data_IF_045416634815
#
_entry.id   IF_045416634815
#
_cell.length_a   1.000
_cell.length_b   1.000
_cell.length_c   1.000
_cell.angle_alpha   90.00
_cell.angle_beta   90.00
_cell.angle_gamma   90.00
#
_symmetry.space_group_name_H-M   'P 1'
#
loop_
_entity.id
_entity.type
_entity.pdbx_description
1 polymer ?
#
# COMPACT_ATOMS: atom_id res chain seq x y z
N UNK A 1 -18.30 -33.38 14.92
CA UNK A 1 -19.29 -32.33 13.97
C UNK A 1 -19.84 -33.47 12.99
N UNK A 2 -20.81 -33.41 12.68
CA UNK A 2 -21.10 -34.35 11.24
C UNK A 2 -20.31 -33.39 10.05
N UNK A 3 -20.31 -34.81 9.18
CA UNK A 3 -19.54 -34.50 7.70
C UNK A 3 -20.63 -33.09 6.52
N UNK A 4 -21.93 -33.72 7.16
CA UNK A 4 -22.58 -32.81 6.26
C UNK A 4 -22.87 -31.49 7.24
N UNK A 5 -22.22 -31.21 8.29
CA UNK A 5 -22.06 -29.77 8.89
C UNK A 5 -21.01 -29.14 8.46
N UNK A 6 -20.04 -29.67 8.08
CA UNK A 6 -18.64 -29.09 7.78
C UNK A 6 -18.36 -29.18 6.20
N UNK A 7 -19.09 -29.63 5.77
CA UNK A 7 -19.29 -29.60 4.25
C UNK A 7 -20.81 -27.88 4.05
N UNK A 8 -21.50 -27.47 4.78
CA UNK A 8 -21.96 -27.08 4.58
C UNK A 8 -21.39 -25.43 5.09
N UNK A 9 -20.75 -25.63 5.93
CA UNK A 9 -19.82 -24.83 6.10
C UNK A 9 -18.33 -24.32 5.37
N UNK A 10 -17.89 -24.73 4.44
CA UNK A 10 -17.16 -25.28 3.56
C UNK A 10 -17.94 -24.55 2.25
N UNK A 11 -18.85 -24.52 2.17
CA UNK A 11 -19.43 -23.80 0.59
C UNK A 11 -19.98 -22.77 1.43
N UNK A 12 -20.33 -22.35 2.27
CA UNK A 12 -21.12 -21.17 2.89
C UNK A 12 -19.67 -20.16 2.49
N UNK A 13 -18.47 -20.78 3.10
CA UNK A 13 -17.08 -19.80 3.11
C UNK A 13 -16.40 -19.87 1.83
N UNK A 14 -16.71 -20.80 0.89
CA UNK A 14 -16.59 -20.54 -0.66
C UNK A 14 -17.49 -19.07 -1.49
N UNK A 15 -18.77 -19.72 -1.02
CA UNK A 15 -19.81 -18.69 -1.45
C UNK A 15 -20.08 -16.77 -0.63
N UNK A 16 -18.85 -16.96 0.09
CA UNK A 16 -18.85 -15.62 0.61
C UNK A 16 -17.50 -15.16 0.29
N UNK A 17 -16.50 -15.99 0.07
CA UNK A 17 -15.15 -15.73 -0.63
C UNK A 17 -15.64 -14.93 -2.40
N UNK A 18 -16.27 -15.73 -3.13
CA UNK A 18 -17.04 -15.61 -4.20
C UNK A 18 -17.52 -14.34 -4.14
N UNK A 19 -18.29 -14.20 -3.62
CA UNK A 19 -19.20 -12.35 -3.24
C UNK A 19 -18.13 -11.84 -2.60
N UNK A 20 -17.38 -11.65 -1.75
CA UNK A 20 -16.41 -10.66 -1.70
C UNK A 20 -15.24 -10.31 -2.81
N UNK A 21 -14.97 -11.26 -3.70
CA UNK A 21 -14.34 -10.71 -5.43
C UNK A 21 -14.99 -10.15 -6.02
N UNK A 22 -16.25 -10.76 -6.44
CA UNK A 22 -17.07 -10.05 -6.89
C UNK A 22 -16.70 -8.39 -6.52
N UNK A 23 -17.17 -8.25 -5.16
CA UNK A 23 -17.85 -6.77 -4.87
C UNK A 23 -16.13 -5.89 -5.21
N UNK A 24 -14.91 -6.55 -4.69
CA UNK A 24 -13.73 -5.74 -5.09
C UNK A 24 -13.95 -5.58 -6.55
N UNK A 25 -13.89 -6.78 -6.78
CA UNK A 25 -14.07 -6.50 -8.84
C UNK A 25 -15.02 -5.20 -9.49
N UNK A 26 -16.48 -5.28 -8.60
CA UNK A 26 -16.97 -3.99 -8.83
C UNK A 26 -16.83 -2.82 -8.63
N UNK A 27 -15.98 -2.47 -7.29
CA UNK A 27 -15.61 -1.19 -6.58
C UNK A 27 -14.52 -1.16 -7.72
N UNK A 28 -13.69 -1.50 -8.54
CA UNK A 28 -13.16 -1.05 -9.76
C UNK A 28 -13.63 0.12 -10.59
N UNK A 29 -14.56 -0.37 -11.22
CA UNK A 29 -15.26 -0.15 -11.81
C UNK A 29 -15.81 1.62 -11.57
N UNK A 30 -16.51 1.93 -10.20
CA UNK A 30 -16.59 2.75 -9.89
C UNK A 30 -15.47 4.10 -9.38
N UNK A 31 -14.03 3.58 -10.00
CA UNK A 31 -13.03 4.43 -9.25
C UNK A 31 -11.85 4.39 -10.14
N UNK A 32 -12.16 3.56 -11.37
CA UNK A 32 -11.05 3.68 -12.67
C UNK A 32 -11.56 3.71 -14.17
N UNK A 33 -11.66 4.31 -14.21
CA UNK A 33 -12.66 4.77 -16.26
C UNK A 33 -11.72 4.53 -17.03
N UNK A 34 -10.58 3.69 -16.93
CA UNK A 34 -10.22 2.56 -17.51
C UNK A 34 -10.37 1.59 -17.62
N UNK A 35 -11.56 0.87 -16.61
CA UNK A 35 -11.52 -0.30 -16.65
C UNK A 35 -13.10 -0.69 -17.54
N UNK A 36 -12.70 -1.47 -18.29
CA UNK A 36 -13.89 -2.01 -19.60
C UNK A 36 -14.90 -2.84 -19.13
N UNK A 37 -14.45 -4.15 -18.70
CA UNK A 37 -14.98 -5.28 -18.26
C UNK A 37 -14.83 -6.54 -17.38
N UNK A 38 -15.28 -7.19 -16.50
CA UNK A 38 -15.22 -7.69 -15.44
C UNK A 38 -13.69 -8.87 -15.61
N UNK A 39 -13.77 -9.65 -16.75
CA UNK A 39 -12.47 -10.39 -17.10
C UNK A 39 -11.13 -9.59 -17.19
N UNK A 40 -11.24 -8.37 -17.97
CA UNK A 40 -10.19 -7.66 -18.10
C UNK A 40 -10.01 -7.55 -16.53
N UNK A 41 -10.91 -6.64 -15.82
CA UNK A 41 -10.50 -6.54 -14.49
C UNK A 41 -9.61 -7.69 -13.51
N UNK A 42 -10.99 -8.76 -13.57
CA UNK A 42 -10.18 -9.89 -12.98
C UNK A 42 -8.87 -10.47 -13.46
N UNK A 43 -8.76 -10.08 -14.53
CA UNK A 43 -7.52 -11.30 -15.22
C UNK A 43 -5.84 -10.21 -14.99
N UNK A 44 -6.33 -9.15 -15.27
CA UNK A 44 -4.76 -7.74 -15.56
C UNK A 44 -4.77 -6.88 -14.42
N UNK A 45 -5.59 -6.85 -13.22
CA UNK A 45 -5.36 -5.88 -11.93
C UNK A 45 -4.85 -6.68 -10.86
N UNK A 46 -3.29 -6.15 -10.63
CA UNK A 46 -2.53 -6.89 -9.75
C UNK A 46 -2.95 -6.74 -8.66
N UNK A 47 -3.58 -5.44 -7.74
CA UNK A 47 -4.54 -5.25 -6.80
C UNK A 47 -5.65 -6.26 -6.39
N UNK A 48 -6.40 -6.78 -7.34
CA UNK A 48 -7.47 -7.67 -7.20
C UNK A 48 -6.56 -9.14 -7.30
N UNK A 49 -5.82 -9.87 -7.46
CA UNK A 49 -5.03 -10.20 -7.43
C UNK A 49 -4.26 -10.84 -5.99
N UNK A 50 -3.86 -9.35 -5.87
CA UNK A 50 -3.18 -9.67 -4.30
C UNK A 50 -4.15 -9.46 -3.02
N UNK A 51 -5.33 -9.39 -3.00
CA UNK A 51 -6.77 -9.61 -2.67
C UNK A 51 -7.19 -10.36 -2.36
N UNK A 52 -7.06 -11.26 -3.50
CA UNK A 52 -7.47 -12.59 -3.55
C UNK A 52 -6.72 -13.87 -2.74
N UNK A 53 -5.35 -13.15 -3.06
CA UNK A 53 -4.65 -14.02 -2.13
C UNK A 53 -4.39 -13.82 -0.99
N UNK A 54 -4.14 -12.53 -0.63
CA UNK A 54 -4.72 -11.63 1.04
C UNK A 54 -6.02 -12.94 1.62
N UNK A 55 -7.21 -12.56 1.15
CA UNK A 55 -8.30 -13.59 1.85
C UNK A 55 -7.69 -14.90 1.93
N UNK A 56 -7.22 -15.88 1.15
CA UNK A 56 -6.37 -16.81 1.18
C UNK A 56 -5.50 -17.18 2.28
N UNK A 57 -4.05 -16.12 2.17
CA UNK A 57 -3.65 -16.40 3.59
C UNK A 57 -3.91 -15.55 4.87
N UNK A 58 -4.59 -14.78 4.86
CA UNK A 58 -5.51 -14.35 6.46
C UNK A 58 -5.95 -15.70 6.60
N UNK A 59 -7.13 -16.52 6.05
CA UNK A 59 -7.65 -17.45 6.28
C UNK A 59 -6.79 -18.70 7.16
N UNK A 60 -5.66 -18.72 6.22
CA UNK A 60 -4.82 -19.81 7.31
C UNK A 60 -3.81 -19.34 8.27
N UNK A 61 -3.39 -17.89 8.42
CA UNK A 61 -2.91 -17.30 9.40
C UNK A 61 -4.16 -17.61 10.65
N UNK A 62 -5.44 -17.20 10.39
CA UNK A 62 -6.53 -17.53 11.32
C UNK A 62 -6.83 -18.93 12.19
N UNK A 63 -6.21 -19.60 11.21
CA UNK A 63 -6.14 -21.60 11.34
C UNK A 63 -5.22 -21.91 11.53
N UNK A 64 -3.90 -20.88 12.17
CA UNK A 64 -2.74 -20.98 12.64
C UNK A 64 -1.48 -21.54 11.68
N UNK A 65 -1.86 -21.90 10.54
CA UNK A 65 -0.89 -22.41 9.49
C UNK A 65 0.03 -21.46 8.97
N UNK A 66 0.54 -20.24 10.26
CA UNK A 66 1.11 -19.13 9.72
C UNK A 66 2.69 -19.21 8.71
N UNK A 67 3.11 -20.22 8.49
CA UNK A 67 4.29 -20.60 7.67
C UNK A 67 3.82 -20.60 6.46
N UNK A 68 2.87 -21.23 6.22
CA UNK A 68 1.91 -21.57 4.86
C UNK A 68 1.08 -20.00 4.31
N UNK A 69 0.39 -19.53 5.04
CA UNK A 69 0.24 -18.11 4.97
C UNK A 69 1.16 -17.06 4.82
N UNK A 70 2.30 -16.99 5.37
CA UNK A 70 3.83 -16.10 5.24
C UNK A 70 3.96 -16.40 3.57
N UNK A 71 4.29 -17.68 2.86
CA UNK A 71 4.40 -18.24 1.72
C UNK A 71 3.72 -18.02 0.93
N UNK A 72 2.10 -17.82 1.10
CA UNK A 72 1.00 -17.30 0.13
C UNK A 72 1.77 -16.02 -0.50
N UNK A 73 1.72 -15.03 0.84
CA UNK A 73 1.79 -13.79 1.05
C UNK A 73 3.09 -13.49 -0.01
N UNK A 74 4.05 -14.22 0.41
CA UNK A 74 5.59 -14.07 -0.30
C UNK A 74 5.01 -14.25 -1.83
N UNK A 75 4.15 -15.31 -2.41
CA UNK A 75 4.09 -15.53 -3.61
C UNK A 75 3.33 -14.47 -4.56
N UNK A 76 2.07 -13.86 -3.24
CA UNK A 76 1.56 -12.61 -4.16
C UNK A 76 2.42 -11.72 -4.07
N UNK A 77 3.00 -11.49 -3.25
CA UNK A 77 4.23 -10.06 -3.10
C UNK A 77 5.16 -10.22 -4.95
N UNK A 78 5.67 -11.58 -4.81
CA UNK A 78 6.32 -11.59 -5.98
C UNK A 78 5.48 -11.88 -7.49
N UNK A 79 4.08 -12.08 -7.51
CA UNK A 79 3.45 -12.39 -8.61
C UNK A 79 2.68 -10.77 -9.04
N UNK A 80 2.43 -9.68 -8.12
CA UNK A 80 2.08 -8.43 -8.37
C UNK A 80 2.79 -7.37 -8.07
N UNK A 81 3.80 -7.56 -7.14
CA UNK A 81 4.43 -6.10 -6.44
C UNK A 81 3.95 -5.93 -5.43
N UNK A 82 2.59 -6.39 -5.07
CA UNK A 82 2.32 -5.68 -3.59
C UNK A 82 2.62 -6.78 -2.57
N UNK A 83 2.70 -6.12 -1.22
CA UNK A 83 3.02 -6.90 -0.17
C UNK A 83 2.18 -6.41 0.90
N UNK A 84 1.56 -7.88 1.61
CA UNK A 84 0.14 -7.98 2.48
C UNK A 84 0.24 -8.74 3.22
N UNK A 85 0.84 -8.14 4.57
CA UNK A 85 0.79 -9.19 5.89
C UNK A 85 -0.42 -10.08 6.03
N UNK A 86 -0.33 -11.12 5.77
CA UNK A 86 -1.47 -12.03 6.44
C UNK A 86 -1.99 -11.60 7.55
N UNK A 87 -1.95 -11.50 8.55
CA UNK A 87 -2.38 -10.61 10.07
C UNK A 87 -3.56 -9.54 9.64
N UNK A 88 -2.68 -8.87 8.45
CA UNK A 88 -3.47 -7.32 8.17
C UNK A 88 -5.28 -7.84 8.08
N UNK A 89 -5.79 -6.98 8.66
CA UNK A 89 -7.39 -7.48 8.43
C UNK A 89 -7.63 -6.17 7.71
N UNK A 90 -8.54 -6.45 6.55
CA UNK A 90 -9.01 -6.05 5.05
C UNK A 90 -10.58 -5.73 4.96
N UNK A 91 -11.23 -4.78 5.03
CA UNK A 91 -12.54 -4.88 4.82
C UNK A 91 -13.04 -4.81 3.09
N UNK A 92 -14.45 -4.62 3.17
CA UNK A 92 -14.60 -4.96 1.84
C UNK A 92 -14.35 -3.68 0.56
N UNK A 93 -14.65 -4.20 -1.00
CA UNK A 93 -13.97 -3.00 -2.45
C UNK A 93 -12.58 -2.23 -1.54
N UNK A 94 -11.70 -2.59 -1.02
CA UNK A 94 -10.48 -1.93 -1.26
C UNK A 94 -9.86 -2.07 -2.75
N UNK A 95 -9.75 -0.79 -3.49
CA UNK A 95 -9.24 -1.03 -4.31
C UNK A 95 -7.92 -0.51 -4.24
N UNK A 96 -6.73 -0.89 -4.76
CA UNK A 96 -5.66 -0.78 -5.28
C UNK A 96 -4.94 -0.76 -6.35
N UNK A 97 -5.30 0.61 -6.91
CA UNK A 97 -4.46 1.28 -8.23
C UNK A 97 -2.84 1.00 -8.31
N UNK A 98 -2.99 0.65 -9.81
CA UNK A 98 -1.57 -0.21 -9.31
C UNK A 98 -0.68 -0.77 -8.90
N UNK A 99 -0.96 -0.79 -7.66
CA UNK A 99 -0.69 -1.29 -6.80
C UNK A 99 1.18 -1.90 -6.88
N UNK A 100 1.53 -1.70 -7.50
CA UNK A 100 3.52 -1.81 -7.53
C UNK A 100 4.01 -1.14 -6.24
N UNK A 101 4.94 -1.67 -5.02
CA UNK A 101 5.39 -0.83 -3.94
C UNK A 101 5.02 -0.90 -2.95
N UNK A 102 3.28 -0.82 -3.23
CA UNK A 102 2.24 -1.23 -1.83
C UNK A 102 2.71 -2.36 -0.75
N UNK A 103 2.73 -1.46 0.36
CA UNK A 103 3.36 -2.68 1.77
C UNK A 103 2.23 -1.99 2.63
N UNK A 104 1.40 -3.55 3.08
CA UNK A 104 0.45 -3.20 3.99
C UNK A 104 1.29 -4.09 5.16
N UNK A 105 1.11 -3.78 6.47
CA UNK A 105 1.75 -4.41 7.45
C UNK A 105 0.89 -5.21 8.51
N UNK A 106 1.36 -5.91 9.07
CA UNK A 106 1.13 -7.25 10.15
C UNK A 106 -0.51 -6.66 10.69
N UNK A 107 -0.31 -5.26 11.66
CA UNK A 107 -1.51 -4.62 12.32
C UNK A 107 -2.26 -3.84 11.89
N UNK A 108 -2.05 -3.50 10.45
CA UNK A 108 -3.02 -2.75 9.89
C UNK A 108 -4.67 -2.76 9.57
N UNK A 109 -5.27 -2.25 9.99
CA UNK A 109 -6.44 -2.33 9.83
C UNK A 109 -7.04 -1.42 8.74
N UNK A 110 -7.57 -1.38 7.51
CA UNK A 110 -8.47 -1.39 6.97
C UNK A 110 -9.78 -1.40 6.69
N UNK A 111 -10.96 -0.23 6.48
CA UNK A 111 -12.13 -0.42 6.56
C UNK A 111 -12.87 -0.51 5.18
N UNK A 112 -13.97 -0.57 5.05
CA UNK A 112 -14.52 -0.69 3.96
C UNK A 112 -14.60 0.28 2.71
N UNK A 113 -14.09 0.46 1.77
CA UNK A 113 -14.24 1.69 0.25
C UNK A 113 -13.14 2.50 0.50
N UNK A 114 -11.74 2.05 0.67
CA UNK A 114 -10.68 2.13 0.73
C UNK A 114 -9.99 2.15 -0.47
N UNK A 115 -9.40 3.24 -0.92
CA UNK A 115 -8.34 3.41 -2.32
C UNK A 115 -7.20 3.62 -1.71
N UNK A 116 -6.11 2.89 -2.10
CA UNK A 116 -4.31 2.43 -2.08
C UNK A 116 -4.08 3.19 -3.55
N UNK A 117 -3.23 4.07 -3.81
CA UNK A 117 -2.72 3.85 -5.04
C UNK A 117 -0.55 3.08 -4.92
N UNK A 118 -0.48 2.99 -6.05
CA UNK A 118 1.01 2.41 -6.15
C UNK A 118 1.83 2.96 -4.62
N UNK A 119 2.96 2.62 -4.57
CA UNK A 119 3.95 3.04 -3.52
C UNK A 119 3.47 3.11 -1.96
N UNK A 120 2.29 3.26 -1.93
CA UNK A 120 1.81 3.48 -0.36
C UNK A 120 2.10 2.44 0.63
N UNK A 121 2.19 2.78 1.99
CA UNK A 121 3.52 1.85 2.43
C UNK A 121 2.37 2.23 3.91
N UNK A 122 1.87 1.05 4.55
CA UNK A 122 1.05 1.54 5.75
C UNK A 122 1.99 0.72 7.22
N UNK A 123 2.75 1.31 7.67
CA UNK A 123 4.14 0.76 8.19
C UNK A 123 4.18 1.35 9.91
N UNK A 124 4.99 0.16 10.39
CA UNK A 124 5.29 0.53 11.59
C UNK A 124 6.62 1.36 12.23
N UNK A 125 6.65 2.46 13.46
CA UNK A 125 7.43 2.85 14.07
C UNK A 125 8.16 2.42 15.28
N UNK A 126 7.41 1.20 15.52
CA UNK A 126 7.70 1.00 17.07
C UNK A 126 8.51 -0.95 16.99
N UNK A 127 9.41 -1.47 17.34
CA UNK A 127 9.99 -2.19 17.38
C UNK A 127 9.19 -3.36 18.36
N UNK A 128 8.26 -2.83 19.44
CA UNK A 128 7.75 -3.62 20.22
C UNK A 128 6.14 -4.30 19.35
N UNK A 129 5.98 -5.51 20.11
CA UNK A 129 4.64 -6.27 19.53
C UNK A 129 3.58 -5.33 19.99
N UNK A 130 2.44 -5.73 19.37
CA UNK A 130 1.12 -5.14 19.50
C UNK A 130 0.86 -4.38 18.20
N UNK A 131 -0.20 -3.20 18.35
CA UNK A 131 -0.53 -2.10 17.23
C UNK A 131 0.51 -1.13 16.85
N UNK A 132 0.81 -1.41 15.54
CA UNK A 132 2.00 -0.57 15.68
C UNK A 132 1.89 -0.39 14.06
N UNK A 133 0.76 -0.82 13.50
CA UNK A 133 0.26 -0.22 11.84
C UNK A 133 -0.78 0.58 11.77
N UNK A 134 -1.23 1.35 10.83
CA UNK A 134 -2.43 2.35 11.12
C UNK A 134 -3.29 1.89 10.84
N UNK A 135 -4.79 2.29 11.36
CA UNK A 135 -6.33 2.07 10.70
C UNK A 135 -6.67 2.85 10.12
N UNK A 136 -6.99 2.40 8.93
CA UNK A 136 -7.87 3.19 8.13
C UNK A 136 -9.00 3.17 8.05
N UNK A 137 -9.82 4.13 8.47
CA UNK A 137 -11.26 3.69 8.62
C UNK A 137 -12.10 4.01 7.16
N UNK A 138 -13.05 3.36 7.14
CA UNK A 138 -14.21 3.80 6.06
C UNK A 138 -14.04 4.96 4.86
N UNK A 139 -13.57 4.55 3.57
CA UNK A 139 -13.90 5.76 2.50
C UNK A 139 -11.84 6.59 2.43
N UNK A 140 -11.26 6.15 2.97
CA UNK A 140 -10.03 6.74 3.23
C UNK A 140 -9.21 6.71 1.47
N UNK A 141 -8.94 7.75 1.42
CA UNK A 141 -7.92 7.55 -0.07
C UNK A 141 -6.42 8.03 0.32
N UNK A 142 -5.68 7.21 -0.29
CA UNK A 142 -4.29 7.30 0.08
C UNK A 142 -3.33 7.49 -1.30
N UNK A 143 -2.91 8.52 -1.92
CA UNK A 143 -2.75 9.35 -2.67
C UNK A 143 -0.56 7.92 -3.09
N UNK A 144 -0.62 8.35 -4.68
CA UNK A 144 0.94 7.26 -4.85
C UNK A 144 1.98 7.69 -3.94
N UNK A 145 2.61 7.00 -3.44
CA UNK A 145 3.95 7.09 -2.84
C UNK A 145 3.58 7.35 -1.15
N UNK A 146 2.34 7.69 -0.70
CA UNK A 146 2.15 7.87 0.79
C UNK A 146 2.66 7.25 1.97
N UNK A 147 3.20 7.81 2.67
CA UNK A 147 3.26 6.58 3.89
C UNK A 147 2.59 6.83 4.77
N UNK A 148 1.79 6.11 5.55
CA UNK A 148 1.44 6.38 7.01
C UNK A 148 2.07 5.29 8.03
N UNK A 149 2.50 5.80 9.05
CA UNK A 149 3.33 5.21 9.74
C UNK A 149 3.09 5.49 11.55
N UNK A 150 2.56 4.75 11.69
CA UNK A 150 2.43 4.12 13.02
C UNK A 150 1.24 3.55 13.41
N UNK A 151 0.58 3.06 15.00
CA UNK A 151 -0.38 2.60 15.47
C UNK A 151 -1.44 4.03 15.24
N UNK A 152 -1.59 4.85 14.82
CA UNK A 152 -2.93 5.42 15.04
C UNK A 152 -4.13 4.87 13.52
N UNK A 153 -5.16 6.16 14.17
CA UNK A 153 -6.84 5.64 13.31
C UNK A 153 -6.26 7.26 12.22
N UNK A 154 -6.42 6.81 10.72
CA UNK A 154 -6.77 7.67 9.81
C UNK A 154 -8.47 7.74 9.57
N UNK A 155 -8.96 8.81 10.27
CA UNK A 155 -10.56 8.83 9.92
C UNK A 155 -11.18 8.52 9.04
N UNK A 156 -12.81 8.24 9.06
CA UNK A 156 -13.07 7.66 7.93
C UNK A 156 -13.52 9.03 6.47
N UNK A 157 -13.47 8.61 5.35
CA UNK A 157 -13.61 9.41 4.29
C UNK A 157 -12.31 11.09 3.84
N UNK A 158 -10.89 10.52 5.11
CA UNK A 158 -10.03 11.28 4.68
C UNK A 158 -8.94 11.04 3.43
N UNK A 159 -8.52 12.08 3.31
CA UNK A 159 -7.51 12.28 2.10
C UNK A 159 -6.31 12.23 2.45
N UNK A 160 -5.40 11.46 1.79
CA UNK A 160 -3.99 11.53 1.84
C UNK A 160 -3.60 12.11 0.52
N UNK A 161 -2.77 13.25 0.66
CA UNK A 161 -1.73 13.26 -0.90
C UNK A 161 -0.65 12.31 -1.26
N UNK A 162 -0.51 12.56 -2.87
CA UNK A 162 0.79 11.93 -3.23
C UNK A 162 1.72 12.19 -2.68
N UNK A 163 2.74 11.11 -1.95
CA UNK A 163 3.74 11.69 -1.22
C UNK A 163 4.30 11.95 0.12
N UNK A 164 2.42 12.28 0.89
CA UNK A 164 2.87 12.71 2.32
C UNK A 164 3.35 11.42 2.75
N UNK A 165 3.90 12.11 4.23
CA UNK A 165 4.01 11.07 5.17
C UNK A 165 3.91 11.85 6.64
N UNK A 166 2.52 10.63 6.74
CA UNK A 166 1.86 10.92 7.90
C UNK A 166 2.14 10.02 9.27
N UNK A 167 2.63 11.05 10.66
CA UNK A 167 2.97 9.82 11.37
C UNK A 167 2.38 10.50 12.85
N UNK A 168 0.80 10.91 12.73
CA UNK A 168 0.08 11.28 13.28
C UNK A 168 -1.77 11.40 13.24
N UNK A 169 -2.54 10.85 14.12
CA UNK A 169 -4.03 10.69 13.95
C UNK A 169 -4.51 11.79 12.57
N UNK A 170 -5.37 11.52 11.62
CA UNK A 170 -5.96 12.23 10.96
C UNK A 170 -7.32 12.17 11.45
N UNK A 171 -8.00 13.45 11.53
CA UNK A 171 -9.82 13.31 11.75
C UNK A 171 -10.39 12.74 9.89
N UNK A 172 -11.61 12.70 10.56
CA UNK A 172 -12.56 12.15 9.70
C UNK A 172 -12.42 13.55 8.68
N UNK A 173 -12.55 12.79 7.19
CA UNK A 173 -13.16 13.93 6.38
C UNK A 173 -12.32 15.03 5.73
N UNK A 174 -10.82 14.86 6.62
CA UNK A 174 -9.42 15.70 6.31
C UNK A 174 -8.54 15.64 4.94
N UNK A 175 -8.18 16.47 4.51
CA UNK A 175 -6.78 16.48 3.55
C UNK A 175 -5.77 16.31 4.29
N UNK A 176 -4.78 15.57 4.39
CA UNK A 176 -3.58 15.92 4.18
C UNK A 176 -2.42 16.11 2.70
N UNK A 177 -1.51 17.01 2.87
CA UNK A 177 -0.71 17.21 1.79
C UNK A 177 0.61 16.97 2.21
N UNK A 178 1.36 16.11 1.28
CA UNK A 178 2.61 17.15 1.26
C UNK A 178 3.74 17.83 0.94
N UNK A 179 4.82 18.25 0.93
CA UNK A 179 5.36 19.72 0.45
C UNK A 179 5.43 19.78 -1.20
N UNK A 180 4.83 20.26 -1.99
CA UNK A 180 5.05 20.57 -3.38
C UNK A 180 5.90 20.49 -3.99
N UNK A 181 6.48 20.03 -4.89
CA UNK A 181 7.88 21.08 -5.40
C UNK A 181 7.52 22.53 -5.73
N UNK A 182 9.00 22.98 -5.79
CA UNK A 182 9.43 24.52 -5.71
C UNK A 182 10.43 24.58 -7.19
N UNK A 183 10.62 25.42 -7.80
CA UNK A 183 11.61 25.98 -8.47
C UNK A 183 12.49 26.29 -7.44
N UNK A 184 13.73 26.37 -7.46
CA UNK A 184 15.03 26.75 -6.33
C UNK A 184 15.93 27.56 -7.38
N UNK A 185 16.31 27.24 -8.76
CA UNK A 185 16.57 27.99 -9.72
C UNK A 185 15.83 28.20 -10.94
N UNK A 186 15.65 29.64 -11.99
CA UNK A 186 15.80 28.88 -13.08
C UNK A 186 16.88 29.08 -13.69
N UNK A 187 17.61 28.66 -14.83
CA UNK A 187 18.94 28.48 -15.37
C UNK A 187 18.92 30.09 -16.13
N UNK A 188 19.17 31.15 -15.72
CA UNK A 188 19.41 32.40 -16.41
C UNK A 188 20.51 32.06 -17.64
N UNK A 189 20.50 32.24 -18.46
CA UNK A 189 21.00 31.58 -19.51
C UNK A 189 22.60 32.10 -19.50
N UNK A 190 22.48 33.10 -18.74
CA UNK A 190 23.91 34.07 -18.66
C UNK A 190 25.33 33.27 -17.16
N UNK A 191 24.49 32.07 -16.76
CA UNK A 191 24.99 31.61 -16.06
C UNK A 191 25.78 29.64 -16.13
N UNK A 192 26.17 29.66 -17.06
CA UNK A 192 27.05 28.50 -17.42
C UNK A 192 28.26 28.54 -16.93
N UNK A 193 28.92 29.78 -17.04
CA UNK A 193 29.96 29.85 -15.85
C UNK A 193 30.00 29.36 -14.86
N UNK A 194 29.01 29.70 -13.95
CA UNK A 194 29.00 29.83 -12.71
C UNK A 194 28.93 28.23 -12.21
N UNK A 195 28.09 27.12 -13.00
CA UNK A 195 27.98 26.05 -12.54
C UNK A 195 29.30 24.82 -12.97
N UNK A 196 30.02 25.43 -13.76
CA UNK A 196 31.71 25.38 -14.31
C UNK A 196 32.68 25.07 -13.13
N UNK A 197 32.72 26.08 -12.66
CA UNK A 197 33.35 27.15 -11.35
C UNK A 197 33.01 25.61 -9.94
N UNK A 198 31.85 25.50 -9.85
CA UNK A 198 31.39 24.86 -8.71
C UNK A 198 31.73 23.08 -8.98
N UNK A 199 31.82 22.83 -10.55
CA UNK A 199 32.05 21.39 -10.74
C UNK A 199 33.82 20.89 -10.04
N UNK A 200 34.49 22.19 -11.16
CA UNK A 200 35.74 22.06 -10.70
C UNK A 200 36.77 22.35 -9.52
N UNK A 201 35.70 22.80 -8.54
CA UNK A 201 36.30 23.28 -7.25
C UNK A 201 36.13 21.43 -6.39
N UNK A 202 34.99 21.14 -6.73
CA UNK A 202 34.86 19.69 -5.83
C UNK A 202 35.96 18.52 -6.33
N UNK A 203 36.62 18.71 -7.88
CA UNK A 203 37.16 17.84 -8.53
C UNK A 203 38.96 18.06 -7.82
N UNK A 204 38.80 19.12 -7.50
CA UNK A 204 40.13 19.73 -7.08
C UNK A 204 40.37 19.23 -5.71
N UNK A 205 39.43 19.69 -4.74
CA UNK A 205 39.77 19.18 -2.98
C UNK A 205 39.95 17.65 -3.31
N UNK A 206 38.94 16.93 -3.60
CA UNK A 206 39.65 15.03 -3.98
C UNK A 206 41.18 14.83 -4.00
N UNK A 207 41.80 15.58 -4.76
CA UNK A 207 43.33 15.27 -5.38
C UNK A 207 44.36 16.15 -4.09
N UNK A 208 43.84 16.37 -3.19
CA UNK A 208 44.95 16.93 -2.30
C UNK A 208 45.17 16.13 -1.06
N UNK A 209 44.20 15.24 -0.84
CA UNK A 209 44.44 14.05 0.01
C UNK A 209 45.30 12.79 -0.05
N UNK A 210 45.84 13.20 -1.14
CA UNK A 210 46.43 11.25 -1.35
C UNK A 210 48.21 11.75 -1.49
N UNK A 211 48.49 12.70 -1.08
CA UNK A 211 49.94 13.31 -1.15
C UNK A 211 50.53 13.48 0.13
N UNK A 212 50.21 12.84 1.74
CA UNK A 212 50.83 12.98 2.50
C UNK A 212 50.74 11.46 3.34
N UNK A 213 51.20 10.55 2.76
CA UNK A 213 52.40 9.54 3.98
C UNK A 213 53.33 8.41 3.14
#
# INVERSE_FOLDING_TARGET
MSVITQLKRTLKTAQQSIESIKEDVNAVFDRDPAARNFTEVLLTYPGIHALIMHRVAHSLWQDECKFIARFVAYGSRALTGIEIHPAAKIGKRLFIDHGMGVVIGETAEIGDDVTLYHGVTLGGVSWNEGKRHPTLENGVVVGAGAKVLGGFTVGANAKIGSNAVVVKPVPAGVTMVGSAARMITQPDDDNEHHNEQIINQTHTDDTSISNQN
#
